data_IF_044454875351
#
_entry.id   IF_044454875351
#
_cell.length_a   1.000
_cell.length_b   1.000
_cell.length_c   1.000
_cell.angle_alpha   90.00
_cell.angle_beta   90.00
_cell.angle_gamma   90.00
#
_symmetry.space_group_name_H-M   'P 1'
#
loop_
_entity.id
_entity.type
_entity.pdbx_description
1 polymer ?
#
# COMPACT_ATOMS: atom_id res chain seq x y z
N UNK A 1 -6.36 12.99 -4.13
CA UNK A 1 -4.63 13.34 -3.80
C UNK A 1 -4.26 11.58 -3.27
N UNK A 2 -3.09 11.54 -3.56
CA UNK A 2 -2.66 10.66 -2.93
C UNK A 2 -1.45 10.83 -2.13
N UNK A 3 -1.82 10.08 -0.47
CA UNK A 3 -1.67 10.61 0.71
C UNK A 3 0.07 9.66 0.64
N UNK A 4 1.34 10.55 0.59
CA UNK A 4 2.50 9.60 0.67
C UNK A 4 2.93 10.06 2.07
N UNK A 5 3.35 9.12 2.51
CA UNK A 5 3.59 8.87 3.72
C UNK A 5 5.30 8.42 3.83
N UNK A 6 6.09 9.37 4.21
CA UNK A 6 7.63 9.08 4.80
C UNK A 6 8.36 8.38 5.85
N UNK A 7 9.15 7.46 5.78
CA UNK A 7 9.03 6.40 6.56
C UNK A 7 10.47 6.28 6.69
N UNK A 8 11.23 6.27 7.83
CA UNK A 8 12.60 5.74 7.80
C UNK A 8 12.98 4.55 6.81
N UNK A 9 14.00 3.90 6.50
CA UNK A 9 14.24 2.91 5.70
C UNK A 9 14.28 1.56 6.54
N UNK A 10 15.56 1.79 7.37
CA UNK A 10 15.38 1.00 8.29
C UNK A 10 13.77 0.68 8.95
N UNK A 11 13.05 1.27 9.40
CA UNK A 11 12.07 0.94 10.27
C UNK A 11 11.37 -0.15 9.41
N UNK A 12 11.16 0.51 8.02
CA UNK A 12 10.52 -0.32 6.99
C UNK A 12 10.63 -1.72 6.62
N UNK A 13 12.11 -1.83 6.78
CA UNK A 13 13.18 -3.12 6.64
C UNK A 13 12.36 -3.87 7.72
N UNK A 14 13.09 -3.61 9.37
CA UNK A 14 12.32 -3.75 10.12
C UNK A 14 11.03 -5.13 10.30
N UNK A 15 9.62 -4.46 9.83
CA UNK A 15 8.33 -4.00 9.69
C UNK A 15 8.33 -5.34 8.23
N UNK A 16 8.68 -5.41 7.19
CA UNK A 16 9.36 -6.13 6.37
C UNK A 16 9.74 -7.61 7.08
N UNK A 17 10.33 -7.59 7.64
CA UNK A 17 11.37 -8.77 8.21
C UNK A 17 10.62 -9.57 9.31
N UNK A 18 9.52 -8.58 9.98
CA UNK A 18 8.59 -9.08 11.07
C UNK A 18 7.64 -9.90 10.40
N UNK A 19 7.02 -9.50 8.76
CA UNK A 19 6.10 -10.25 8.35
C UNK A 19 6.35 -11.67 7.85
N UNK A 20 7.63 -12.23 7.77
CA UNK A 20 8.34 -12.92 7.70
C UNK A 20 8.69 -13.29 6.02
N UNK A 21 8.49 -11.86 5.04
CA UNK A 21 9.06 -11.75 3.61
C UNK A 21 10.59 -12.12 3.64
N UNK A 22 11.34 -12.85 2.50
CA UNK A 22 12.37 -13.45 2.21
C UNK A 22 13.27 -11.82 1.91
N UNK A 23 14.60 -11.81 1.59
CA UNK A 23 15.52 -11.29 1.44
C UNK A 23 15.16 -10.60 -0.20
N UNK A 24 14.86 -11.13 -0.88
CA UNK A 24 14.33 -10.88 -1.77
C UNK A 24 13.25 -10.15 -2.57
N UNK A 25 12.25 -10.23 -2.19
CA UNK A 25 10.84 -8.96 -2.02
C UNK A 25 11.25 -7.91 -1.23
N UNK A 26 11.64 -8.44 -0.05
CA UNK A 26 12.43 -6.98 1.00
C UNK A 26 13.00 -5.87 0.20
N UNK A 27 14.31 -6.61 -0.77
CA UNK A 27 15.15 -5.46 -1.42
C UNK A 27 14.02 -4.98 -2.45
N UNK A 28 13.26 -5.55 -3.04
CA UNK A 28 12.42 -5.27 -4.44
C UNK A 28 11.23 -4.28 -3.96
N UNK A 29 10.77 -4.25 -2.66
CA UNK A 29 10.08 -3.41 -1.85
C UNK A 29 11.09 -2.03 -1.57
N UNK A 30 12.07 -2.15 -0.77
CA UNK A 30 13.45 -1.17 -0.47
C UNK A 30 13.57 -0.78 -2.19
N UNK A 31 13.55 -0.84 -3.31
CA UNK A 31 14.29 -0.31 -4.51
C UNK A 31 13.00 0.65 -4.58
N UNK A 32 11.91 -0.19 -4.76
CA UNK A 32 10.70 0.66 -5.21
C UNK A 32 10.81 2.07 -4.27
N UNK A 33 10.82 2.11 -3.40
CA UNK A 33 10.65 2.72 -1.75
C UNK A 33 11.60 4.00 -2.43
N UNK A 34 12.83 3.48 -2.72
CA UNK A 34 14.12 4.63 -2.89
C UNK A 34 13.80 5.34 -4.13
N UNK A 35 13.13 4.52 -5.15
CA UNK A 35 13.03 5.44 -6.80
C UNK A 35 11.84 6.07 -6.89
N UNK A 36 11.03 6.42 -5.15
CA UNK A 36 10.22 7.01 -5.56
C UNK A 36 10.13 8.68 -3.99
N UNK A 37 11.64 8.69 -3.92
CA UNK A 37 12.81 9.59 -3.03
C UNK A 37 11.74 9.61 -2.09
N UNK A 38 12.12 8.40 -1.48
CA UNK A 38 11.42 7.96 0.04
C UNK A 38 9.50 8.50 0.49
N UNK A 39 9.47 8.03 -0.43
CA UNK A 39 7.54 8.94 -0.79
C UNK A 39 7.33 7.21 -1.14
N UNK A 40 6.61 6.90 0.01
CA UNK A 40 5.35 5.34 -0.31
C UNK A 40 3.95 5.70 -0.90
N UNK A 41 3.67 5.62 -1.93
CA UNK A 41 1.90 5.22 -2.29
C UNK A 41 1.86 4.19 -1.53
N UNK A 42 0.88 4.33 -0.33
CA UNK A 42 0.21 3.42 0.28
C UNK A 42 -0.29 2.28 -0.07
N UNK A 43 -1.20 2.45 -1.25
CA UNK A 43 -1.87 1.60 -2.55
C UNK A 43 -0.88 0.42 -2.94
N UNK A 44 -0.21 1.41 -3.62
CA UNK A 44 0.75 0.45 -4.07
C UNK A 44 1.82 -0.36 -3.38
N UNK A 45 2.44 0.14 -1.92
CA UNK A 45 2.85 -0.58 -1.25
C UNK A 45 1.80 -1.69 -0.68
N UNK A 46 0.95 -1.74 -0.47
CA UNK A 46 0.02 -2.64 -0.01
C UNK A 46 -0.57 -3.53 -1.07
N UNK A 47 -0.45 -2.93 -2.57
CA UNK A 47 -0.85 -4.13 -3.75
C UNK A 47 0.68 -5.35 -3.51
N UNK A 48 1.56 -4.31 -3.41
CA UNK A 48 3.22 -5.19 -3.42
C UNK A 48 3.06 -6.40 -2.29
N UNK A 49 2.93 -6.22 -1.05
CA UNK A 49 2.95 -6.79 0.26
C UNK A 49 1.82 -7.94 -0.02
N UNK A 50 0.92 -7.63 -0.66
CA UNK A 50 -0.28 -8.75 -1.13
C UNK A 50 0.16 -9.95 -1.95
N UNK A 51 0.74 -9.03 -2.91
CA UNK A 51 1.74 -10.04 -4.01
C UNK A 51 2.52 -10.90 -3.70
N UNK A 52 3.12 -10.44 -1.99
CA UNK A 52 4.33 -11.39 -1.93
C UNK A 52 4.02 -12.20 -0.29
N UNK A 53 2.66 -12.19 -0.70
CA UNK A 53 1.77 -13.21 0.19
C UNK A 53 1.72 -12.50 1.96
N UNK A 54 1.70 -11.45 1.82
CA UNK A 54 1.56 -10.50 3.48
C UNK A 54 0.06 -10.81 3.20
N UNK A 55 -0.75 -10.85 4.51
CA UNK A 55 -2.05 -11.21 4.50
C UNK A 55 -2.29 -9.51 4.65
N UNK A 56 -3.64 -8.78 4.64
CA UNK A 56 -4.20 -7.79 4.57
C UNK A 56 -4.81 -7.44 5.99
N UNK A 57 -4.41 -8.14 6.86
CA UNK A 57 -4.23 -7.96 8.53
C UNK A 57 -3.19 -7.44 8.97
N UNK A 58 -2.30 -8.26 8.30
CA UNK A 58 -0.64 -7.73 8.46
C UNK A 58 -0.64 -6.30 8.17
N UNK A 59 -0.97 -6.16 6.56
CA UNK A 59 -1.07 -5.09 6.44
C UNK A 59 -1.62 -3.67 7.27
N UNK A 60 -2.82 -3.98 7.62
CA UNK A 60 -3.61 -3.16 8.41
C UNK A 60 -3.01 -2.41 9.23
N UNK A 61 -3.39 -3.82 9.88
CA UNK A 61 -1.72 -3.32 11.48
C UNK A 61 -0.54 -2.68 11.14
N UNK A 62 0.36 -2.93 10.28
CA UNK A 62 1.03 -1.93 10.43
C UNK A 62 0.88 -0.60 9.47
N UNK A 63 -0.16 -0.58 9.13
CA UNK A 63 -0.57 0.44 8.40
C UNK A 63 -1.38 1.83 9.70
N UNK A 64 -1.68 1.20 10.35
CA UNK A 64 -2.03 1.75 12.15
C UNK A 64 -1.02 2.38 12.71
N UNK A 65 -0.12 1.48 13.00
CA UNK A 65 0.92 1.61 13.85
C UNK A 65 1.84 2.57 13.26
N UNK A 66 1.80 2.99 12.05
CA UNK A 66 2.28 4.30 11.62
C UNK A 66 1.54 5.40 11.19
N UNK A 67 0.37 5.32 12.26
CA UNK A 67 -0.56 6.53 12.69
C UNK A 67 -1.54 6.62 11.24
N UNK A 68 -1.52 5.24 10.20
CA UNK A 68 -2.93 5.98 9.33
C UNK A 68 -3.94 5.66 10.21
N UNK A 69 -5.43 6.39 10.61
CA UNK A 69 -7.06 6.10 10.97
C UNK A 69 -7.23 5.04 9.80
N UNK A 70 -8.19 4.26 10.64
CA UNK A 70 -8.90 3.31 9.86
C UNK A 70 -9.85 3.97 8.96
N UNK A 71 -10.42 5.03 8.77
CA UNK A 71 -11.30 5.61 7.65
C UNK A 71 -10.06 5.93 6.46
N UNK A 72 -8.83 6.29 6.43
CA UNK A 72 -7.83 6.25 4.93
C UNK A 72 -7.95 5.00 4.95
N UNK A 73 -7.50 3.84 6.06
CA UNK A 73 -7.12 2.43 6.05
C UNK A 73 -7.89 1.77 4.72
N UNK A 74 -9.41 2.07 5.18
CA UNK A 74 -10.19 1.99 4.53
C UNK A 74 -10.74 2.31 3.09
N UNK A 75 -10.08 3.51 2.88
CA UNK A 75 -10.07 4.11 1.58
C UNK A 75 -8.90 3.33 0.03
N UNK A 76 -7.56 3.17 1.18
CA UNK A 76 -6.37 3.07 0.57
C UNK A 76 -6.78 1.43 0.16
N UNK A 77 -7.17 0.81 1.43
CA UNK A 77 -7.67 -1.10 0.52
C UNK A 77 -8.74 -0.94 -0.49
N UNK A 78 -9.59 -0.06 -0.17
CA UNK A 78 -10.42 0.17 -1.23
C UNK A 78 -10.06 0.52 -2.77
N UNK A 79 -9.71 1.62 -2.78
CA UNK A 79 -8.62 1.64 -3.97
C UNK A 79 -7.42 0.78 -4.31
N UNK A 80 -6.80 0.11 -3.33
CA UNK A 80 -6.26 -1.06 -4.10
C UNK A 80 -7.24 -2.03 -4.44
N UNK A 81 -8.09 -2.15 -4.32
CA UNK A 81 -9.14 -3.21 -4.74
C UNK A 81 -9.72 -2.90 -6.41
N UNK A 82 -9.26 -1.42 -6.37
CA UNK A 82 -10.11 -1.14 -7.74
C UNK A 82 -8.84 -1.34 -8.67
N UNK A 83 -7.89 -0.78 -8.09
CA UNK A 83 -6.80 -0.50 -8.99
C UNK A 83 -5.75 -2.13 -9.54
N UNK A 84 -6.71 -3.20 -8.56
CA UNK A 84 -6.28 -4.52 -8.73
C UNK A 84 -7.26 -5.36 -9.58
N UNK A 85 -8.39 -4.94 -9.84
CA UNK A 85 -9.48 -5.22 -10.22
C UNK A 85 -9.57 -4.34 -11.96
N UNK A 86 -8.47 -4.13 -12.22
CA UNK A 86 -7.81 -2.91 -13.67
C UNK A 86 -9.48 -1.93 -13.99
N UNK A 87 -10.07 -1.48 -13.00
CA UNK A 87 -10.52 -0.19 -12.69
C UNK A 87 -9.63 1.20 -12.76
N UNK A 88 -9.20 1.58 -14.21
CA UNK A 88 -8.89 2.49 -14.62
C UNK A 88 -9.62 3.58 -13.90
N UNK A 89 -8.56 5.07 -12.96
CA UNK A 89 -9.65 6.28 -12.63
C UNK A 89 -10.19 6.53 -13.68
N UNK A 90 -10.51 6.50 -14.96
CA UNK A 90 -11.18 7.03 -15.88
C UNK A 90 -12.60 6.48 -15.87
N UNK A 91 -13.13 5.21 -14.75
CA UNK A 91 -14.43 4.71 -14.94
C UNK A 91 -15.57 4.97 -13.74
N UNK A 92 -15.01 5.60 -12.73
CA UNK A 92 -16.03 5.62 -11.84
C UNK A 92 -16.72 6.91 -11.52
N UNK A 93 -16.99 7.68 -12.75
CA UNK A 93 -17.39 9.19 -12.70
C UNK A 93 -18.62 8.70 -13.59
N UNK A 94 -18.58 7.79 -14.24
CA UNK A 94 -20.27 7.25 -15.29
C UNK A 94 -21.54 6.79 -15.05
N UNK A 95 -21.46 6.27 -13.57
CA UNK A 95 -22.26 5.67 -12.91
C UNK A 95 -23.82 6.47 -12.04
N UNK A 96 -23.26 8.19 -11.80
CA UNK A 96 -24.12 8.37 -10.51
C UNK A 96 -24.73 9.00 -11.64
N UNK A 97 -25.12 9.69 -12.82
CA UNK A 97 -25.63 10.19 -13.77
C UNK A 97 -26.65 9.75 -14.32
N UNK A 98 -27.44 8.42 -14.25
CA UNK A 98 -28.14 8.09 -14.89
C UNK A 98 -28.87 6.50 -14.20
N UNK A 99 -30.09 7.64 -12.67
CA UNK A 99 -31.02 7.34 -11.91
C UNK A 99 -31.69 7.84 -12.73
#
# INVERSE_FOLDING_TARGET
MAKSYSFDKSELRKKLKLFGLSDAPMEEIMTLFDKKNRHMDVIAFVLNLEKFGVTRAQVSNFLKDIGIEQTTLMSVFSRADFKKAGVDDKKVQEVILKG
#
